data_IF_425584301498
#
_entry.id   IF_425584301498
#
_cell.length_a   1.000
_cell.length_b   1.000
_cell.length_c   1.000
_cell.angle_alpha   90.00
_cell.angle_beta   90.00
_cell.angle_gamma   90.00
#
_symmetry.space_group_name_H-M   'P 1'
#
loop_
_entity.id
_entity.type
_entity.pdbx_description
1 polymer ?
#
# COMPACT_ATOMS: atom_id res chain seq x y z
N UNK A 1 14.68 10.31 -13.47
CA UNK A 1 15.05 10.77 -12.68
C UNK A 1 13.59 10.31 -11.60
N UNK A 2 14.00 9.85 -10.32
CA UNK A 2 12.36 9.74 -9.76
C UNK A 2 12.85 10.70 -8.49
N UNK A 3 11.48 11.24 -8.39
CA UNK A 3 11.31 12.23 -7.24
C UNK A 3 11.16 11.09 -6.22
N UNK A 4 12.45 11.24 -4.61
CA UNK A 4 12.28 10.85 -3.61
C UNK A 4 12.36 11.83 -2.84
N UNK A 5 10.70 11.72 -1.64
CA UNK A 5 10.62 12.86 -0.21
C UNK A 5 10.82 11.78 0.40
N UNK A 6 11.92 12.54 1.42
CA UNK A 6 12.27 11.98 2.87
C UNK A 6 10.92 12.39 3.96
N UNK A 7 10.14 11.09 3.91
CA UNK A 7 9.14 10.79 5.21
C UNK A 7 9.24 10.14 6.67
N UNK A 8 10.76 10.20 6.41
CA UNK A 8 11.13 9.22 8.04
C UNK A 8 10.60 10.12 9.13
N UNK A 9 10.90 11.32 9.34
CA UNK A 9 10.31 12.15 10.29
C UNK A 9 8.59 12.01 10.52
N UNK A 10 7.96 12.42 9.10
CA UNK A 10 6.64 12.01 9.24
C UNK A 10 6.17 10.73 9.58
N UNK A 11 7.02 9.53 9.09
CA UNK A 11 6.20 7.83 9.61
C UNK A 11 6.71 8.03 11.29
N UNK A 12 7.54 8.82 11.77
CA UNK A 12 7.55 8.61 13.12
C UNK A 12 6.10 8.89 13.94
N UNK A 13 5.89 10.34 13.45
CA UNK A 13 4.51 11.15 14.20
C UNK A 13 3.52 10.27 13.49
N UNK A 14 3.42 9.49 12.56
CA UNK A 14 2.04 9.05 11.82
C UNK A 14 1.48 7.79 13.24
N UNK A 15 0.32 7.59 13.11
CA UNK A 15 0.03 6.25 13.96
C UNK A 15 0.03 5.37 12.83
N UNK A 16 1.06 4.13 13.23
CA UNK A 16 1.17 3.03 12.46
C UNK A 16 -0.62 2.17 12.17
N UNK A 17 -0.93 2.43 11.21
CA UNK A 17 -2.29 1.55 10.75
C UNK A 17 -1.83 0.09 10.88
N UNK A 18 -1.99 -0.99 11.64
CA UNK A 18 -1.57 -2.11 11.52
C UNK A 18 -2.83 -3.33 11.03
N UNK A 19 -3.21 -3.12 9.95
CA UNK A 19 -3.92 -3.82 9.24
C UNK A 19 -3.16 -5.61 9.08
N UNK A 20 -3.66 -6.59 9.61
CA UNK A 20 -3.23 -7.88 9.49
C UNK A 20 -2.86 -7.97 7.89
N UNK A 21 -1.81 -7.75 7.26
CA UNK A 21 -1.40 -8.49 6.24
C UNK A 21 -1.69 -10.31 6.64
N UNK A 22 -2.13 -11.07 5.40
CA UNK A 22 -2.36 -12.29 5.34
C UNK A 22 -0.87 -12.48 5.04
N UNK A 23 -0.92 -13.99 5.43
CA UNK A 23 0.37 -14.62 5.17
C UNK A 23 0.23 -15.44 3.82
N UNK A 24 1.35 -15.45 3.29
CA UNK A 24 1.20 -15.53 1.78
C UNK A 24 0.74 -17.88 1.75
N UNK A 25 1.04 -18.17 2.61
CA UNK A 25 0.73 -19.43 2.15
C UNK A 25 -1.14 -19.62 2.21
N UNK A 26 -1.54 -18.41 3.55
CA UNK A 26 -2.84 -18.80 3.53
C UNK A 26 -3.57 -18.20 2.37
N UNK A 27 -3.06 -17.24 1.48
CA UNK A 27 -3.65 -17.14 0.68
C UNK A 27 -3.63 -17.82 -0.68
N UNK A 28 -2.39 -18.43 -0.58
CA UNK A 28 -2.46 -19.70 -1.81
C UNK A 28 -2.93 -20.89 -1.70
N UNK A 29 -3.29 -21.31 -0.58
CA UNK A 29 -4.68 -22.16 -0.18
C UNK A 29 -5.95 -21.84 -0.79
N UNK A 30 -6.25 -20.71 -0.65
CA UNK A 30 -7.44 -20.44 -1.16
C UNK A 30 -7.22 -20.46 -2.98
N UNK A 31 -6.38 -20.92 -3.45
CA UNK A 31 -6.16 -20.76 -4.91
C UNK A 31 -6.45 -22.38 -5.12
N UNK A 32 -5.75 -23.05 -4.15
CA UNK A 32 -5.93 -24.79 -4.73
C UNK A 32 -7.51 -25.03 -5.20
N UNK A 33 -6.94 -25.51 -6.14
CA UNK A 33 -7.90 -26.48 -7.35
C UNK A 33 -8.25 -25.11 -8.53
N UNK A 34 -7.79 -24.04 -8.74
CA UNK A 34 -7.93 -23.40 -9.69
C UNK A 34 -7.19 -23.55 -11.01
N UNK A 35 -7.69 -23.79 -11.99
CA UNK A 35 -6.86 -24.36 -13.25
C UNK A 35 -6.45 -22.79 -13.82
N UNK A 36 -6.75 -21.84 -13.84
CA UNK A 36 -6.23 -20.48 -14.88
C UNK A 36 -6.05 -18.97 -13.30
N UNK A 37 -5.10 -18.26 -13.70
CA UNK A 37 -4.91 -16.97 -12.68
C UNK A 37 -4.55 -16.47 -13.24
N UNK A 38 -5.43 -15.06 -13.23
CA UNK A 38 -4.79 -13.86 -13.93
C UNK A 38 -4.56 -12.51 -12.57
N UNK A 39 -3.70 -12.06 -12.43
CA UNK A 39 -2.90 -11.26 -11.44
C UNK A 39 -3.09 -9.68 -12.41
N UNK A 40 -3.70 -8.65 -11.82
CA UNK A 40 -3.83 -7.30 -11.94
C UNK A 40 -2.75 -6.39 -11.54
N UNK A 41 -2.08 -6.42 -11.92
CA UNK A 41 -1.10 -4.44 -11.32
C UNK A 41 -1.63 -3.81 -11.32
N UNK A 42 -1.19 -2.99 -10.35
CA UNK A 42 -2.27 -1.59 -10.47
C UNK A 42 -0.69 -0.58 -10.20
N UNK A 43 0.09 -0.24 -11.31
CA UNK A 43 0.97 0.37 -11.57
C UNK A 43 0.92 1.82 -11.16
N UNK A 44 1.45 2.24 -10.39
CA UNK A 44 1.31 3.66 -9.54
C UNK A 44 0.39 3.33 -8.54
N UNK A 45 0.03 2.53 -8.35
CA UNK A 45 -1.79 2.64 -6.79
C UNK A 45 -1.59 3.48 -6.06
N UNK A 46 -0.48 4.19 -5.35
CA UNK A 46 -0.47 4.86 -4.64
C UNK A 46 -0.65 5.94 -4.90
N UNK A 47 -0.76 6.80 -6.43
CA UNK A 47 -1.15 7.55 -6.50
C UNK A 47 -2.53 7.66 -6.77
N UNK A 48 -2.85 6.90 -7.54
CA UNK A 48 -4.66 6.59 -7.72
C UNK A 48 -5.22 7.00 -6.15
N UNK A 49 -4.42 6.43 -4.83
CA UNK A 49 -5.71 6.62 -3.73
C UNK A 49 -5.11 8.02 -3.28
N UNK A 50 -6.29 8.79 -3.26
CA UNK A 50 -6.63 9.67 -2.70
C UNK A 50 -6.62 10.30 -1.26
N UNK A 51 -5.32 10.82 -0.61
CA UNK A 51 -5.14 11.32 0.80
C UNK A 51 -6.25 11.86 1.07
N UNK A 52 -6.90 11.79 2.66
CA UNK A 52 -7.45 12.86 3.63
C UNK A 52 -7.16 13.79 3.19
N UNK A 53 -8.65 14.98 2.71
CA UNK A 53 -8.29 16.22 2.55
C UNK A 53 -7.42 17.22 3.71
N UNK A 54 -7.64 16.88 4.88
CA UNK A 54 -6.97 17.33 6.30
C UNK A 54 -5.84 16.73 6.41
N UNK A 55 -5.03 15.73 5.83
CA UNK A 55 -3.76 15.21 5.76
C UNK A 55 -3.02 15.46 4.50
N UNK A 56 -3.82 16.15 3.67
CA UNK A 56 -2.86 16.76 2.36
C UNK A 56 -1.54 17.29 2.82
N UNK A 57 -2.22 18.73 3.77
CA UNK A 57 -1.17 19.08 4.61
C UNK A 57 0.43 18.45 5.36
N UNK A 58 0.07 17.35 5.73
CA UNK A 58 0.82 16.81 6.24
C UNK A 58 2.34 16.16 5.48
N UNK A 59 1.49 15.76 4.13
CA UNK A 59 2.40 15.18 3.08
C UNK A 59 3.09 16.34 2.37
N UNK A 60 2.91 17.40 2.68
CA UNK A 60 3.37 18.99 1.80
C UNK A 60 4.74 18.67 1.89
N UNK A 61 6.03 18.83 0.85
CA UNK A 61 7.06 19.34 0.83
C UNK A 61 7.72 19.90 0.88
#
# INVERSE_FOLDING_TARGET
MQLCIDYHQLNKVTIKNKYPLPRIDGLMDQFVGARVFSKIDLRSGYHQIRVKAEDVPKTAF
#
